data_IF_761547020167
#
_entry.id   IF_761547020167
#
_cell.length_a   1.000
_cell.length_b   1.000
_cell.length_c   1.000
_cell.angle_alpha   90.00
_cell.angle_beta   90.00
_cell.angle_gamma   90.00
#
_symmetry.space_group_name_H-M   'P 1'
#
loop_
_entity.id
_entity.type
_entity.pdbx_description
1 polymer ?
#
# COMPACT_ATOMS: atom_id res chain seq x y z
N UNK A 1 18.29 -54.61 43.63
CA UNK A 1 17.91 -53.90 42.50
C UNK A 1 18.30 -54.20 41.27
N UNK A 2 19.30 -55.18 40.79
CA UNK A 2 19.50 -54.80 39.64
C UNK A 2 18.99 -56.32 39.17
N UNK A 3 18.59 -56.86 39.63
CA UNK A 3 17.85 -58.17 39.02
C UNK A 3 15.98 -58.08 38.94
N UNK A 4 15.33 -57.08 39.77
CA UNK A 4 14.14 -56.67 39.24
C UNK A 4 13.93 -55.47 38.25
N UNK A 5 14.57 -55.12 38.05
CA UNK A 5 14.83 -53.73 37.29
C UNK A 5 14.94 -54.70 35.50
N UNK A 6 15.79 -55.49 35.90
CA UNK A 6 15.38 -56.69 34.74
C UNK A 6 14.81 -57.48 33.83
N UNK A 7 13.80 -57.85 35.07
CA UNK A 7 12.68 -58.39 34.78
C UNK A 7 11.64 -57.63 34.96
N UNK A 8 11.70 -56.18 35.34
CA UNK A 8 10.18 -55.64 35.22
C UNK A 8 10.51 -54.81 33.51
N UNK A 9 11.54 -54.74 32.90
CA UNK A 9 11.59 -54.43 31.38
C UNK A 9 11.65 -55.58 30.60
N UNK A 10 10.92 -56.70 30.95
CA UNK A 10 10.66 -57.67 30.02
C UNK A 10 9.22 -57.85 29.42
N UNK A 11 8.90 -56.96 29.73
CA UNK A 11 7.32 -56.98 29.63
C UNK A 11 7.35 -55.41 28.89
N UNK A 12 7.87 -54.62 28.46
CA UNK A 12 7.66 -53.32 28.19
C UNK A 12 8.66 -53.13 26.86
N UNK A 13 7.95 -52.53 26.30
CA UNK A 13 8.11 -51.98 24.66
C UNK A 13 9.73 -51.70 24.67
N UNK A 14 10.39 -51.49 23.70
CA UNK A 14 11.55 -50.67 23.29
C UNK A 14 11.21 -49.33 23.52
N UNK A 15 10.56 -48.68 23.07
CA UNK A 15 9.85 -47.62 23.00
C UNK A 15 9.57 -46.61 24.34
N UNK A 16 9.02 -47.65 25.48
CA UNK A 16 8.51 -47.19 26.69
C UNK A 16 10.11 -47.51 27.48
N UNK A 17 10.79 -48.29 27.38
CA UNK A 17 12.75 -48.43 27.41
C UNK A 17 13.00 -47.45 27.76
N UNK A 18 12.62 -46.63 26.02
CA UNK A 18 13.71 -45.60 25.95
C UNK A 18 13.15 -44.21 26.61
N UNK A 19 12.05 -44.18 27.00
CA UNK A 19 11.14 -42.88 27.35
C UNK A 19 11.70 -42.87 29.16
N UNK A 20 11.77 -44.23 29.61
CA UNK A 20 11.98 -44.25 30.93
C UNK A 20 13.70 -44.11 31.30
N UNK A 21 14.41 -44.34 30.10
CA UNK A 21 15.76 -43.96 30.20
C UNK A 21 15.75 -42.28 29.76
N UNK A 22 15.26 -41.69 28.93
CA UNK A 22 15.30 -40.11 28.89
C UNK A 22 14.58 -39.63 30.22
N UNK A 23 13.70 -40.23 31.31
CA UNK A 23 13.25 -39.95 32.50
C UNK A 23 14.54 -39.64 33.43
N UNK A 24 14.96 -40.90 33.54
CA UNK A 24 15.90 -41.35 34.59
C UNK A 24 17.45 -40.51 34.24
N UNK A 25 17.41 -40.05 33.13
CA UNK A 25 19.12 -39.49 32.74
C UNK A 25 19.58 -38.11 33.23
N UNK A 26 18.27 -37.39 33.68
CA UNK A 26 18.35 -36.12 34.58
C UNK A 26 18.62 -34.89 33.31
N UNK A 27 18.64 -35.16 32.12
CA UNK A 27 19.03 -34.21 30.95
C UNK A 27 17.95 -33.68 30.96
N UNK A 28 16.90 -33.98 30.92
CA UNK A 28 15.00 -33.81 30.88
C UNK A 28 14.40 -33.19 32.04
N UNK A 29 13.88 -32.15 31.66
CA UNK A 29 12.94 -31.27 32.39
C UNK A 29 11.38 -32.56 32.54
N UNK A 30 10.68 -32.51 34.03
CA UNK A 30 9.14 -32.88 34.01
C UNK A 30 8.29 -33.01 32.77
N UNK A 31 8.20 -31.65 32.17
CA UNK A 31 7.14 -31.32 31.48
C UNK A 31 7.91 -32.06 30.18
N UNK A 32 9.00 -32.16 29.41
CA UNK A 32 9.87 -32.19 28.24
C UNK A 32 9.42 -34.04 28.57
N UNK A 33 9.87 -34.39 30.02
CA UNK A 33 9.23 -36.12 30.48
C UNK A 33 7.90 -36.62 29.33
N UNK A 34 7.02 -35.62 30.25
CA UNK A 34 5.37 -35.55 29.96
C UNK A 34 5.44 -35.07 28.50
N UNK A 35 5.78 -34.10 27.98
CA UNK A 35 5.90 -34.80 26.27
C UNK A 35 6.25 -35.42 25.51
N UNK A 36 7.33 -36.47 25.99
CA UNK A 36 7.97 -37.53 25.50
C UNK A 36 6.94 -38.93 26.06
N UNK A 37 6.22 -39.29 27.21
CA UNK A 37 5.27 -40.37 27.28
C UNK A 37 3.81 -39.63 26.41
N UNK A 38 3.36 -38.09 26.04
CA UNK A 38 2.12 -38.03 25.23
C UNK A 38 2.64 -38.99 23.56
N UNK A 39 4.25 -38.55 23.48
CA UNK A 39 4.68 -39.14 21.99
C UNK A 39 4.85 -40.72 22.16
N UNK A 40 4.99 -41.36 23.29
CA UNK A 40 4.53 -42.76 23.58
C UNK A 40 3.02 -43.27 23.16
N UNK A 41 2.06 -42.61 24.17
CA UNK A 41 1.03 -42.77 23.90
C UNK A 41 0.55 -42.73 22.54
N UNK A 42 0.80 -41.71 21.74
CA UNK A 42 0.74 -41.65 20.10
C UNK A 42 1.04 -42.71 19.50
N UNK A 43 1.45 -43.67 19.93
CA UNK A 43 2.62 -44.98 19.08
C UNK A 43 3.67 -44.32 18.40
N UNK A 44 4.43 -43.07 18.43
CA UNK A 44 5.17 -42.81 17.82
C UNK A 44 6.36 -44.19 18.29
N UNK A 45 7.14 -44.51 16.72
CA UNK A 45 8.11 -45.40 16.51
C UNK A 45 9.40 -44.62 17.52
N UNK A 46 10.68 -45.70 17.76
CA UNK A 46 11.47 -45.49 18.41
C UNK A 46 11.97 -44.62 17.76
N UNK A 47 12.40 -44.58 16.23
CA UNK A 47 13.17 -43.43 15.42
C UNK A 47 12.48 -42.27 15.72
N UNK A 48 11.03 -42.18 15.94
CA UNK A 48 10.34 -40.89 15.96
C UNK A 48 10.62 -40.13 17.67
N UNK A 49 10.72 -41.05 18.89
CA UNK A 49 10.77 -40.58 19.98
C UNK A 49 12.37 -40.04 20.12
N UNK A 50 13.20 -40.58 19.68
CA UNK A 50 14.38 -40.35 19.27
C UNK A 50 14.59 -38.83 18.96
N UNK A 51 13.51 -38.39 17.98
CA UNK A 51 13.67 -37.40 17.27
C UNK A 51 13.06 -36.07 17.94
N UNK A 52 11.88 -36.33 18.57
CA UNK A 52 11.30 -35.70 19.46
C UNK A 52 12.32 -35.76 20.93
N UNK A 53 13.37 -36.32 21.83
CA UNK A 53 13.85 -36.33 22.54
C UNK A 53 15.11 -35.72 22.65
N UNK A 54 15.36 -34.78 21.63
CA UNK A 54 16.44 -33.81 22.11
C UNK A 54 16.43 -32.62 23.25
N UNK A 55 17.30 -32.62 24.16
CA UNK A 55 16.84 -31.92 25.39
C UNK A 55 17.15 -30.45 24.80
N UNK A 56 17.30 -29.48 23.77
CA UNK A 56 17.45 -28.44 23.46
C UNK A 56 15.60 -28.02 23.04
N UNK A 57 15.02 -29.01 23.07
CA UNK A 57 13.71 -28.75 23.03
C UNK A 57 12.68 -28.23 23.59
N UNK A 58 11.74 -26.49 24.07
CA UNK A 58 11.35 -26.77 24.91
C UNK A 58 9.89 -27.84 24.41
N UNK A 59 8.77 -27.76 25.73
CA UNK A 59 7.88 -28.90 25.50
C UNK A 59 6.90 -28.66 24.25
N UNK A 60 6.73 -27.08 24.12
CA UNK A 60 5.93 -26.93 23.01
C UNK A 60 6.43 -27.20 21.48
N UNK A 61 7.78 -27.03 21.66
CA UNK A 61 8.98 -27.66 20.76
C UNK A 61 8.42 -29.05 20.23
N UNK A 62 8.48 -30.00 21.24
CA UNK A 62 8.49 -31.36 20.97
C UNK A 62 6.93 -31.55 20.97
N UNK A 63 5.89 -30.84 21.48
CA UNK A 63 4.41 -30.98 21.05
C UNK A 63 4.21 -30.83 19.44
N UNK A 64 4.93 -29.60 18.82
CA UNK A 64 4.80 -29.43 17.57
C UNK A 64 5.50 -30.64 16.61
N UNK A 65 6.49 -31.17 17.16
CA UNK A 65 7.16 -32.63 16.29
C UNK A 65 6.17 -34.01 16.41
N UNK A 66 5.26 -34.04 17.53
CA UNK A 66 4.67 -34.60 17.74
C UNK A 66 3.32 -34.92 17.26
N UNK A 67 3.01 -33.89 16.79
CA UNK A 67 2.19 -33.08 16.26
C UNK A 67 2.30 -33.42 14.39
N UNK A 68 3.29 -33.32 14.10
CA UNK A 68 3.49 -33.58 12.58
C UNK A 68 3.48 -34.94 12.41
N UNK A 69 3.75 -36.24 13.46
CA UNK A 69 3.42 -37.34 13.55
C UNK A 69 2.07 -38.03 13.67
N UNK A 70 1.51 -37.46 14.07
CA UNK A 70 -0.02 -37.85 14.61
C UNK A 70 -0.74 -36.50 13.26
N UNK A 71 -0.50 -35.92 12.58
CA UNK A 71 -1.03 -35.70 11.38
C UNK A 71 -0.51 -36.15 10.22
N UNK A 72 0.30 -37.21 10.02
CA UNK A 72 0.83 -38.70 9.20
C UNK A 72 1.81 -37.79 8.35
N UNK A 73 2.24 -36.52 8.53
CA UNK A 73 3.89 -36.17 7.91
C UNK A 73 4.80 -37.19 8.10
N UNK A 74 5.52 -37.63 6.87
CA UNK A 74 6.36 -38.32 6.75
C UNK A 74 7.63 -37.85 7.92
N UNK A 75 8.74 -38.94 8.22
CA UNK A 75 9.65 -38.44 9.14
C UNK A 75 10.68 -37.65 8.47
N UNK A 76 10.95 -37.61 7.12
CA UNK A 76 11.79 -36.49 6.67
C UNK A 76 10.73 -35.07 6.30
N UNK A 77 9.63 -34.82 6.83
CA UNK A 77 9.36 -33.45 6.89
C UNK A 77 8.88 -33.27 8.45
N UNK A 78 8.68 -34.28 9.34
CA UNK A 78 9.24 -33.79 10.33
C UNK A 78 10.56 -33.72 11.02
N UNK A 79 11.29 -33.80 10.48
CA UNK A 79 12.80 -33.75 10.50
C UNK A 79 13.57 -32.32 9.90
N UNK A 80 12.43 -32.00 8.69
CA UNK A 80 12.87 -30.84 8.05
C UNK A 80 13.07 -29.33 8.75
N UNK A 81 11.78 -29.43 9.76
CA UNK A 81 11.26 -28.33 10.79
C UNK A 81 11.94 -28.73 12.35
N UNK A 82 12.01 -30.15 12.66
CA UNK A 82 12.54 -30.33 13.96
C UNK A 82 13.98 -29.63 14.41
N UNK A 83 14.32 -28.57 14.11
CA UNK A 83 15.33 -27.92 14.78
C UNK A 83 15.43 -27.06 16.07
N UNK A 84 15.98 -27.08 16.98
CA UNK A 84 15.06 -26.27 18.20
C UNK A 84 15.51 -24.50 18.02
N UNK A 85 16.71 -24.11 17.13
CA UNK A 85 16.60 -22.57 16.58
C UNK A 85 15.72 -21.96 15.94
N UNK A 86 14.37 -23.19 15.78
CA UNK A 86 12.98 -22.34 15.92
C UNK A 86 11.62 -22.55 16.77
N UNK A 87 11.22 -21.18 17.26
CA UNK A 87 10.37 -21.75 18.51
C UNK A 87 9.53 -22.54 18.04
N UNK A 88 8.51 -22.58 19.12
CA UNK A 88 7.37 -23.62 18.63
C UNK A 88 6.57 -22.91 17.77
N UNK A 89 5.89 -21.50 17.16
CA UNK A 89 5.36 -21.08 17.11
C UNK A 89 5.62 -20.96 15.32
N UNK A 90 7.40 -21.19 14.82
CA UNK A 90 7.50 -20.80 13.81
C UNK A 90 7.81 -22.51 13.44
N UNK A 91 7.74 -23.54 14.37
CA UNK A 91 7.48 -24.86 13.82
C UNK A 91 6.12 -25.33 13.45
N UNK A 92 5.39 -24.62 14.28
CA UNK A 92 4.03 -24.92 13.91
C UNK A 92 3.16 -24.39 12.55
N UNK A 93 4.06 -23.19 12.20
CA UNK A 93 3.70 -22.45 10.82
C UNK A 93 3.93 -23.61 9.71
N UNK A 94 5.56 -24.42 10.04
CA UNK A 94 5.81 -24.65 8.90
C UNK A 94 5.29 -26.14 8.96
N UNK A 95 4.90 -26.97 10.33
CA UNK A 95 3.78 -28.00 9.93
C UNK A 95 2.91 -27.96 9.55
N UNK A 96 1.98 -26.84 9.62
CA UNK A 96 0.42 -26.20 8.89
C UNK A 96 0.71 -26.26 7.68
N UNK A 97 1.64 -25.79 7.07
CA UNK A 97 2.00 -25.73 5.44
C UNK A 97 2.43 -26.73 4.95
N UNK A 98 3.48 -27.76 5.66
CA UNK A 98 3.52 -29.19 5.37
C UNK A 98 2.03 -29.84 5.20
N UNK A 99 1.44 -29.73 6.10
CA UNK A 99 0.15 -30.24 5.43
C UNK A 99 -1.15 -30.02 5.19
N UNK A 100 -0.98 -28.59 4.97
CA UNK A 100 -1.26 -28.39 3.52
C UNK A 100 -1.07 -28.42 1.93
N UNK A 101 0.05 -29.07 1.98
CA UNK A 101 0.42 -29.64 0.76
C UNK A 101 1.57 -28.95 0.03
N UNK A 102 2.26 -27.83 0.87
CA UNK A 102 2.93 -27.05 0.51
C UNK A 102 4.24 -28.46 0.48
N UNK A 103 5.63 -27.94 -0.70
CA UNK A 103 6.48 -28.29 -1.16
C UNK A 103 7.58 -27.97 -0.01
N UNK A 104 8.59 -28.73 1.06
CA UNK A 104 9.64 -28.20 1.27
C UNK A 104 10.29 -27.55 0.53
N UNK A 105 9.98 -27.39 -0.72
CA UNK A 105 10.75 -26.27 -1.50
C UNK A 105 10.88 -25.22 -1.23
N UNK A 106 9.14 -24.94 -1.66
CA UNK A 106 8.74 -23.61 -1.72
C UNK A 106 8.82 -22.98 -0.15
N UNK A 107 8.65 -24.10 0.89
CA UNK A 107 8.73 -23.69 2.48
C UNK A 107 10.59 -23.01 2.88
N UNK A 108 11.70 -23.61 2.15
CA UNK A 108 13.07 -23.07 2.52
C UNK A 108 13.32 -21.95 2.15
N UNK A 109 12.32 -21.15 1.23
CA UNK A 109 12.25 -19.84 1.27
C UNK A 109 12.03 -18.78 2.15
N UNK A 110 11.49 -19.35 3.17
CA UNK A 110 11.19 -18.88 4.49
C UNK A 110 11.44 -19.36 5.92
N UNK A 111 12.23 -20.95 5.78
CA UNK A 111 12.03 -21.13 7.20
C UNK A 111 13.60 -20.75 7.44
N UNK A 112 13.83 -19.62 7.74
CA UNK A 112 15.23 -18.88 8.47
C UNK A 112 14.76 -18.30 9.85
N UNK A 113 15.00 -19.05 10.79
CA UNK A 113 14.70 -18.56 12.79
C UNK A 113 15.04 -16.92 12.45
N UNK A 114 15.79 -16.48 12.28
CA UNK A 114 15.56 -14.96 11.95
C UNK A 114 14.33 -14.47 11.66
N UNK A 115 13.90 -14.62 10.54
CA UNK A 115 11.99 -14.26 10.71
C UNK A 115 11.36 -15.22 11.94
N UNK A 116 10.25 -13.53 12.62
CA UNK A 116 9.14 -14.06 13.39
C UNK A 116 8.51 -14.59 12.25
N UNK A 117 7.06 -15.31 12.93
CA UNK A 117 5.66 -16.05 12.41
C UNK A 117 5.61 -14.83 11.85
N UNK A 118 5.30 -13.88 12.00
CA UNK A 118 4.86 -12.37 11.19
C UNK A 118 5.33 -12.17 9.99
N UNK A 119 6.45 -12.70 9.49
CA UNK A 119 7.56 -12.35 8.73
C UNK A 119 7.11 -13.60 8.17
N UNK A 120 7.10 -14.65 8.49
CA UNK A 120 7.14 -15.95 7.72
C UNK A 120 5.46 -15.92 6.94
N UNK A 121 4.36 -15.16 7.73
CA UNK A 121 3.33 -15.31 7.21
C UNK A 121 3.06 -14.28 5.93
N UNK A 122 4.17 -13.35 5.95
CA UNK A 122 4.04 -12.06 4.58
C UNK A 122 4.92 -12.88 3.05
N UNK A 123 5.69 -13.75 4.08
CA UNK A 123 6.23 -14.54 2.78
C UNK A 123 5.49 -15.45 1.90
N UNK A 124 5.15 -16.47 2.69
CA UNK A 124 3.88 -17.22 2.57
C UNK A 124 2.98 -16.59 2.21
N UNK A 125 2.08 -15.45 2.17
CA UNK A 125 1.05 -14.31 1.41
C UNK A 125 1.87 -14.17 0.11
N UNK A 126 2.64 -14.13 -0.39
CA UNK A 126 3.57 -13.74 -1.27
C UNK A 126 3.51 -14.70 -2.74
N UNK A 127 3.10 -16.08 -1.90
CA UNK A 127 3.26 -17.47 -2.96
C UNK A 127 1.93 -17.91 -3.38
N UNK A 128 0.93 -17.06 -2.43
CA UNK A 128 -0.42 -17.37 -2.12
C UNK A 128 -1.16 -16.13 -3.42
N UNK A 129 -0.59 -14.84 -3.33
CA UNK A 129 -1.06 -13.98 -4.01
C UNK A 129 -0.42 -14.15 -5.51
N UNK A 130 0.77 -15.12 -5.70
CA UNK A 130 1.13 -15.62 -6.96
C UNK A 130 2.22 -14.07 -7.43
N UNK A 131 3.09 -13.68 -6.72
CA UNK A 131 3.67 -12.75 -6.77
C UNK A 131 4.85 -13.47 -7.27
N UNK A 132 5.92 -12.81 -8.56
CA UNK A 132 7.18 -13.47 -8.92
C UNK A 132 8.33 -13.73 -8.03
N UNK A 133 9.24 -14.68 -7.85
CA UNK A 133 9.77 -15.45 -7.04
C UNK A 133 11.27 -13.90 -6.26
N UNK A 134 11.38 -13.42 -7.31
CA UNK A 134 11.93 -12.20 -7.17
C UNK A 134 11.49 -11.30 -6.22
N UNK A 135 10.27 -11.22 -6.80
CA UNK A 135 9.39 -10.07 -5.40
C UNK A 135 9.21 -10.48 -4.35
N UNK A 136 9.29 -11.34 -3.85
CA UNK A 136 9.23 -12.26 -2.49
C UNK A 136 10.99 -12.43 -2.31
N UNK A 137 11.66 -12.40 -2.71
CA UNK A 137 12.71 -12.65 -2.47
C UNK A 137 12.96 -10.92 -2.13
N UNK A 138 12.87 -10.38 -2.45
CA UNK A 138 13.02 -8.67 -2.23
C UNK A 138 12.62 -8.07 -0.99
N UNK A 139 11.20 -8.69 -0.67
CA UNK A 139 10.72 -8.31 0.61
C UNK A 139 10.93 -9.27 1.71
N UNK A 140 11.50 -10.62 1.58
CA UNK A 140 11.70 -11.14 2.45
C UNK A 140 13.10 -10.89 2.99
N UNK A 141 13.19 -10.18 4.08
CA UNK A 141 14.56 -9.00 4.44
C UNK A 141 14.09 -9.65 5.90
N UNK A 142 15.03 -10.51 7.16
CA UNK A 142 14.76 -10.21 8.06
C UNK A 142 14.82 -8.57 9.37
N UNK A 143 15.49 -7.91 8.78
CA UNK A 143 15.76 -6.55 8.85
C UNK A 143 13.92 -5.49 9.04
N UNK A 144 13.55 -6.20 7.92
CA UNK A 144 11.93 -5.76 7.48
C UNK A 144 10.88 -6.16 8.71
N UNK A 145 10.24 -5.47 9.37
CA UNK A 145 9.33 -5.78 10.26
C UNK A 145 7.74 -6.43 9.57
N UNK A 146 6.96 -7.23 10.23
CA UNK A 146 5.94 -7.81 9.25
C UNK A 146 4.95 -7.19 8.59
N UNK A 147 4.88 -5.64 9.62
CA UNK A 147 4.23 -4.46 8.70
C UNK A 147 4.67 -4.19 7.64
N UNK A 148 5.62 -3.72 7.72
CA UNK A 148 6.62 -3.19 6.66
C UNK A 148 6.67 -4.54 5.53
N UNK A 149 7.24 -5.80 5.47
CA UNK A 149 6.94 -6.64 4.65
C UNK A 149 5.69 -7.17 3.74
N UNK A 150 4.47 -6.97 5.15
CA UNK A 150 3.41 -6.81 4.01
C UNK A 150 2.78 -5.60 3.01
N UNK A 151 3.11 -4.33 3.60
CA UNK A 151 2.97 -2.89 2.88
C UNK A 151 4.17 -3.39 1.59
N UNK A 152 5.29 -3.81 1.29
CA UNK A 152 6.05 -4.33 0.28
C UNK A 152 4.94 -4.81 -0.20
N UNK A 153 4.46 -6.11 0.01
CA UNK A 153 4.04 -6.98 -1.05
C UNK A 153 3.01 -6.68 -1.31
N UNK A 154 1.66 -6.13 -0.62
CA UNK A 154 0.82 -5.52 -0.97
C UNK A 154 1.06 -4.33 -2.35
N UNK A 155 2.00 -3.56 -2.29
CA UNK A 155 2.77 -2.63 -3.29
C UNK A 155 2.74 -3.37 -4.58
N UNK A 156 3.83 -4.40 -4.56
CA UNK A 156 4.21 -4.74 -5.72
C UNK A 156 2.43 -5.69 -5.99
N UNK A 157 1.90 -6.46 -5.00
CA UNK A 157 0.56 -6.67 -5.64
C UNK A 157 -0.58 -5.90 -6.44
N UNK A 158 -0.14 -5.04 -6.37
CA UNK A 158 -0.77 -3.83 -7.07
C UNK A 158 -0.13 -2.94 -8.36
N UNK A 159 1.20 -3.29 -8.55
CA UNK A 159 1.90 -3.40 -9.66
C UNK A 159 3.01 -2.18 -9.66
N UNK A 160 3.32 -1.92 -8.31
CA UNK A 160 4.50 -0.81 -7.85
C UNK A 160 5.96 -1.86 -8.30
N UNK A 161 7.14 -1.20 -9.12
CA UNK A 161 7.91 -1.61 -9.52
C UNK A 161 8.95 -1.60 -7.91
N UNK A 162 9.82 -2.86 -7.80
CA UNK A 162 11.03 -2.42 -6.86
C UNK A 162 11.74 -1.22 -6.78
N UNK A 163 11.54 -0.49 -7.98
CA UNK A 163 12.70 0.98 -8.16
C UNK A 163 11.72 2.46 -7.25
N UNK A 164 10.47 2.02 -7.89
CA UNK A 164 8.81 2.66 -6.87
C UNK A 164 8.97 2.54 -5.16
N UNK A 165 9.33 0.93 -4.77
CA UNK A 165 9.17 1.00 -3.42
C UNK A 165 10.65 1.62 -2.62
N UNK A 166 12.17 1.70 -3.16
CA UNK A 166 13.07 1.72 -2.71
C UNK A 166 13.06 3.10 -3.02
N UNK A 167 12.73 4.08 -4.02
CA UNK A 167 12.51 5.54 -4.24
C UNK A 167 11.31 5.91 -2.66
N UNK A 168 10.19 5.13 -2.35
CA UNK A 168 9.42 6.04 -0.81
C UNK A 168 10.32 5.46 0.32
N UNK A 169 10.84 4.01 0.67
CA UNK A 169 11.49 3.58 1.74
C UNK A 169 12.84 4.43 1.53
N UNK A 170 13.47 5.36 1.28
CA UNK A 170 14.47 5.85 1.54
C UNK A 170 14.61 6.70 2.52
N UNK A 171 15.27 6.23 3.87
CA UNK A 171 15.43 7.08 5.33
C UNK A 171 15.42 8.56 5.35
N UNK A 172 15.75 9.00 4.22
CA UNK A 172 16.09 10.60 4.34
C UNK A 172 13.94 11.45 4.30
N UNK A 173 13.15 10.32 3.89
CA UNK A 173 11.93 10.76 3.87
C UNK A 173 10.86 10.91 4.94
N UNK A 174 10.10 12.08 5.11
CA UNK A 174 9.11 11.71 6.42
C UNK A 174 8.26 10.50 6.38
N UNK A 175 8.04 9.97 7.23
CA UNK A 175 6.69 9.08 7.46
C UNK A 175 5.60 9.44 6.62
N UNK A 176 5.25 10.86 6.72
CA UNK A 176 3.85 11.24 5.89
C UNK A 176 4.18 11.64 4.78
N UNK A 177 5.78 11.70 4.19
CA UNK A 177 5.99 12.32 2.72
C UNK A 177 6.09 10.74 2.42
N UNK A 178 6.02 9.50 3.12
CA UNK A 178 6.13 8.20 2.27
C UNK A 178 4.75 7.91 2.23
N UNK A 179 3.76 8.11 2.40
CA UNK A 179 2.48 7.78 2.00
C UNK A 179 1.99 8.67 1.50
N UNK A 180 2.30 9.76 0.54
CA UNK A 180 2.13 10.65 0.23
C UNK A 180 2.86 10.09 -1.49
N UNK A 181 3.85 9.82 -1.41
CA UNK A 181 4.37 9.83 -2.60
C UNK A 181 4.01 8.17 -3.00
N UNK A 182 3.83 7.32 -1.83
CA UNK A 182 3.24 5.71 -2.13
C UNK A 182 1.70 5.95 -2.86
N UNK A 183 0.49 6.91 -2.19
CA UNK A 183 -0.35 7.12 -2.61
C UNK A 183 -0.13 7.98 -4.09
N UNK A 184 0.72 9.01 -4.57
CA UNK A 184 0.91 9.23 -6.14
C UNK A 184 0.92 8.37 -7.29
N UNK A 185 2.22 7.25 -6.97
CA UNK A 185 2.85 6.36 -7.70
C UNK A 185 1.89 4.95 -7.31
N UNK A 186 0.50 4.86 -7.09
CA UNK A 186 -0.89 4.09 -7.04
C UNK A 186 -1.56 5.04 -7.87
N UNK A 187 -1.59 6.42 -7.60
CA UNK A 187 -2.47 7.12 -8.68
C UNK A 187 -1.98 7.40 -10.16
N UNK A 188 -0.58 6.30 -10.31
CA UNK A 188 0.28 6.81 -11.78
C UNK A 188 0.93 7.83 -12.14
N UNK A 189 0.90 8.88 -11.03
CA UNK A 189 2.48 9.44 -11.34
C UNK A 189 3.60 8.60 -10.84
N UNK A 190 4.72 9.33 -11.68
CA UNK A 190 5.54 8.77 -12.20
C UNK A 190 6.62 9.38 -10.89
N UNK A 191 8.58 8.44 -11.03
CA UNK A 191 9.02 8.63 -9.81
C UNK A 191 9.43 10.61 -10.33
N UNK A 192 9.45 10.73 -11.86
CA UNK A 192 10.06 12.01 -12.16
C UNK A 192 8.74 13.24 -11.93
N UNK A 193 7.49 12.38 -12.02
CA UNK A 193 6.68 13.43 -11.18
C UNK A 193 6.85 14.00 -10.06
N UNK A 194 6.92 13.05 -9.02
CA UNK A 194 7.66 13.59 -7.90
C UNK A 194 8.24 14.27 -7.67
N UNK A 195 9.54 13.62 -7.92
CA UNK A 195 10.77 14.75 -7.96
C UNK A 195 10.97 16.05 -8.31
N UNK A 196 9.82 16.31 -9.64
CA UNK A 196 9.16 17.55 -9.94
C UNK A 196 8.42 18.60 -8.85
N UNK A 197 7.56 17.95 -8.72
CA UNK A 197 6.71 18.91 -7.94
C UNK A 197 7.23 18.75 -6.13
N UNK A 198 8.06 18.16 -6.14
CA UNK A 198 9.20 18.06 -4.38
C UNK A 198 10.29 18.80 -4.64
N UNK A 199 10.41 19.99 -5.64
CA UNK A 199 11.60 20.31 -5.91
C UNK A 199 11.55 21.41 -4.33
N UNK A 200 12.52 21.46 -3.47
CA UNK A 200 12.94 21.98 -2.56
C UNK A 200 12.07 24.02 -2.70
N UNK A 201 12.55 24.30 -3.91
CA UNK A 201 12.42 25.55 -4.35
C UNK A 201 10.89 25.84 -4.26
N UNK A 202 9.92 25.12 -4.01
CA UNK A 202 8.56 25.70 -3.79
C UNK A 202 7.79 25.38 -2.46
N UNK A 203 7.44 26.26 -1.90
CA UNK A 203 6.35 25.73 -0.72
C UNK A 203 5.63 24.56 -0.99
N UNK A 204 4.69 24.30 0.22
CA UNK A 204 3.90 23.36 0.46
C UNK A 204 2.15 23.55 -0.91
N UNK A 205 2.33 24.67 -0.89
CA UNK A 205 0.96 25.18 -1.57
C UNK A 205 1.39 25.28 -3.02
N UNK A 206 2.21 25.22 -3.72
CA UNK A 206 3.11 25.61 -4.84
C UNK A 206 3.38 23.98 -5.12
N UNK A 207 3.58 23.18 -4.52
CA UNK A 207 3.79 21.43 -4.39
C UNK A 207 2.76 21.26 -4.82
N UNK A 208 1.58 21.34 -4.12
CA UNK A 208 0.40 20.97 -3.99
C UNK A 208 -0.72 21.15 -5.77
N UNK A 209 -0.04 22.26 -5.83
CA UNK A 209 -0.81 23.07 -7.35
C UNK A 209 -0.38 21.78 -8.99
N UNK A 210 1.19 22.40 -8.83
CA UNK A 210 2.15 20.98 -9.72
C UNK A 210 1.53 19.99 -9.32
N UNK A 211 1.76 19.25 -8.42
CA UNK A 211 0.68 17.71 -8.10
C UNK A 211 -0.23 17.73 -8.59
N UNK A 212 -1.39 18.28 -8.36
CA UNK A 212 -2.89 18.67 -8.69
C UNK A 212 -2.78 18.44 -10.68
N UNK A 213 -1.87 19.37 -11.32
CA UNK A 213 -1.59 19.10 -12.26
C UNK A 213 -1.37 17.98 -13.29
N UNK A 214 -0.27 17.28 -12.22
CA UNK A 214 -0.39 16.14 -13.04
C UNK A 214 -1.47 14.65 -12.91
N UNK A 215 -2.36 15.36 -11.76
CA UNK A 215 -3.71 14.71 -11.62
C UNK A 215 -4.44 14.92 -12.59
N UNK A 216 -4.61 16.15 -13.06
CA UNK A 216 -5.10 16.54 -13.90
C UNK A 216 -5.65 16.35 -15.25
N UNK A 217 -3.94 15.39 -15.56
CA UNK A 217 -3.61 14.82 -16.54
C UNK A 217 -3.07 16.15 -17.80
N UNK A 218 -2.54 17.04 -17.43
CA UNK A 218 -1.95 18.46 -18.08
C UNK A 218 -0.81 18.01 -18.69
N UNK A 219 -0.62 18.38 -19.86
CA UNK A 219 0.71 18.39 -20.33
C UNK A 219 2.02 19.11 -19.65
N UNK A 220 2.93 18.16 -19.90
CA UNK A 220 4.20 18.00 -19.18
C UNK A 220 4.46 19.88 -19.17
N UNK A 221 4.60 20.85 -20.10
CA UNK A 221 5.18 21.65 -20.63
C UNK A 221 4.06 22.80 -20.19
N UNK A 222 2.51 22.66 -19.84
CA UNK A 222 1.65 23.54 -19.09
C UNK A 222 2.00 23.40 -17.91
N UNK A 223 2.40 22.10 -16.84
CA UNK A 223 2.90 22.46 -15.63
C UNK A 223 3.88 22.81 -15.47
N UNK A 224 5.17 22.78 -16.39
CA UNK A 224 6.44 23.15 -16.38
C UNK A 224 6.34 24.96 -16.31
N UNK A 225 4.95 25.57 -16.98
CA UNK A 225 4.80 27.06 -17.47
C UNK A 225 4.28 27.61 -16.11
N UNK A 226 3.39 27.00 -15.42
CA UNK A 226 3.14 27.53 -13.94
C UNK A 226 3.28 27.10 -12.50
N UNK A 227 4.83 26.23 -13.02
CA UNK A 227 5.53 25.31 -12.08
C UNK A 227 6.77 26.72 -11.97
N UNK A 228 6.53 27.57 -11.21
CA UNK A 228 7.45 29.19 -11.23
C UNK A 228 7.35 29.34 -9.80
N UNK A 229 8.57 29.97 -9.21
CA UNK A 229 8.45 29.96 -8.05
C UNK A 229 8.53 31.82 -7.73
N UNK A 230 8.03 32.32 -8.56
CA UNK A 230 7.54 33.95 -9.17
C UNK A 230 6.06 33.57 -8.72
N UNK A 231 5.43 32.71 -8.99
CA UNK A 231 3.26 32.50 -8.62
C UNK A 231 3.61 32.11 -7.04
N UNK A 232 2.37 32.66 -6.55
CA UNK A 232 2.03 32.13 -5.35
C UNK A 232 1.15 31.14 -5.83
N UNK A 233 0.82 30.51 -4.76
CA UNK A 233 0.32 29.05 -4.94
C UNK A 233 -1.40 29.43 -5.38
N UNK A 234 -2.08 30.44 -5.12
CA UNK A 234 -3.06 30.94 -5.38
C UNK A 234 -3.03 31.06 -6.87
N UNK A 235 -1.86 31.96 -7.77
CA UNK A 235 -1.66 31.91 -8.67
C UNK A 235 -1.77 30.92 -9.55
N UNK A 236 -1.15 29.73 -9.03
CA UNK A 236 -0.86 28.82 -9.42
C UNK A 236 -1.95 27.56 -9.96
N UNK A 237 -3.00 27.60 -9.15
CA UNK A 237 -4.19 27.01 -9.04
C UNK A 237 -5.09 27.81 -9.81
N UNK A 238 -4.59 29.11 -10.13
CA UNK A 238 -5.67 29.61 -11.21
C UNK A 238 -5.07 28.97 -12.58
N UNK A 239 -4.15 29.07 -12.39
CA UNK A 239 -3.54 28.82 -13.69
C UNK A 239 -3.72 27.40 -14.56
N UNK A 240 -3.53 26.41 -13.16
CA UNK A 240 -3.72 25.62 -13.35
C UNK A 240 -5.26 24.99 -13.93
N UNK A 241 -6.26 25.94 -13.28
CA UNK A 241 -7.36 25.82 -13.55
C UNK A 241 -7.95 25.92 -15.44
N UNK A 242 -7.72 27.12 -15.65
CA UNK A 242 -7.43 27.61 -16.85
C UNK A 242 -6.92 26.84 -17.79
N UNK A 243 -5.87 26.08 -17.66
CA UNK A 243 -5.14 24.93 -18.96
C UNK A 243 -6.00 23.84 -18.67
N UNK A 244 -6.50 23.31 -17.73
CA UNK A 244 -7.28 22.31 -17.50
C UNK A 244 -8.64 22.29 -18.52
N UNK A 245 -9.06 23.44 -18.54
CA UNK A 245 -10.47 23.62 -19.41
C UNK A 245 -10.25 23.45 -20.80
N UNK A 246 -8.69 23.43 -21.47
CA UNK A 246 -8.70 22.85 -23.19
C UNK A 246 -8.60 24.10 -23.68
N UNK A 247 -7.92 25.22 -23.31
CA UNK A 247 -7.81 26.47 -23.53
C UNK A 247 -6.62 26.89 -24.41
N UNK A 248 -6.43 26.72 -25.86
CA UNK A 248 -5.42 26.58 -26.74
C UNK A 248 -4.23 27.62 -26.36
N UNK A 249 -2.78 27.69 -26.75
CA UNK A 249 -1.68 27.55 -26.73
C UNK A 249 -1.22 29.34 -26.70
N UNK A 250 -2.19 29.79 -27.68
CA UNK A 250 -2.13 31.35 -28.00
C UNK A 250 -2.56 32.08 -27.09
N UNK A 251 -3.27 31.41 -26.28
CA UNK A 251 -3.97 32.08 -25.16
C UNK A 251 -2.90 32.43 -23.87
N UNK A 252 -2.16 31.54 -23.55
CA UNK A 252 -1.13 31.71 -22.70
C UNK A 252 0.08 32.92 -22.62
N UNK A 253 0.01 33.77 -23.61
CA UNK A 253 0.62 35.17 -23.89
C UNK A 253 -0.20 36.18 -23.75
N UNK A 254 -1.36 35.97 -23.66
CA UNK A 254 -2.48 36.97 -22.98
C UNK A 254 -2.78 36.82 -21.23
N UNK A 255 -2.06 35.71 -20.47
CA UNK A 255 -2.16 35.52 -19.34
C UNK A 255 -0.88 36.41 -18.36
N UNK A 256 -0.30 37.14 -19.11
CA UNK A 256 1.29 37.55 -18.74
C UNK A 256 1.30 38.74 -19.22
N UNK A 257 1.24 39.62 -18.04
CA UNK A 257 1.25 40.94 -18.43
C UNK A 257 2.92 41.63 -19.32
N UNK A 258 3.07 42.59 -19.59
CA UNK A 258 4.58 42.67 -20.54
C UNK A 258 5.47 42.32 -19.53
N UNK A 259 5.17 42.94 -18.14
CA UNK A 259 6.56 42.27 -16.87
C UNK A 259 6.73 41.14 -16.85
N UNK A 260 5.91 40.05 -17.13
CA UNK A 260 6.24 38.60 -16.95
C UNK A 260 4.96 38.14 -16.21
N UNK A 261 4.42 39.25 -14.82
CA UNK A 261 3.50 38.71 -14.17
C UNK A 261 2.58 38.31 -14.52
N UNK A 262 1.54 37.35 -13.50
CA UNK A 262 0.25 37.19 -14.28
C UNK A 262 -1.10 37.81 -13.70
N UNK A 263 -1.73 38.19 -15.54
CA UNK A 263 -3.16 38.95 -15.04
C UNK A 263 -4.38 38.01 -14.30
N UNK A 264 -4.41 37.83 -12.75
CA UNK A 264 -5.36 36.71 -12.43
C UNK A 264 -6.74 37.19 -12.64
N UNK A 265 -7.66 38.88 -12.50
CA UNK A 265 -8.44 39.46 -13.14
C UNK A 265 -8.62 38.62 -14.30
N UNK A 266 -8.24 39.13 -15.50
CA UNK A 266 -8.04 38.83 -16.69
C UNK A 266 -8.16 37.12 -17.15
N UNK A 267 -7.40 35.99 -16.03
CA UNK A 267 -7.91 34.88 -16.23
C UNK A 267 -9.10 34.42 -15.83
N UNK A 268 -9.31 34.80 -14.48
CA UNK A 268 -10.37 34.49 -13.98
C UNK A 268 -11.89 34.66 -14.95
N UNK A 269 -11.99 36.01 -15.49
CA UNK A 269 -12.65 36.31 -16.43
C UNK A 269 -12.85 35.43 -17.79
N UNK A 270 -11.53 35.44 -18.51
CA UNK A 270 -11.60 33.96 -19.18
C UNK A 270 -12.36 32.87 -18.98
N UNK A 271 -11.82 32.55 -18.02
CA UNK A 271 -12.36 30.87 -17.79
C UNK A 271 -13.98 30.76 -17.51
N UNK A 272 -14.31 32.12 -17.29
CA UNK A 272 -15.56 31.82 -16.82
C UNK A 272 -16.86 32.11 -18.17
N UNK A 273 -15.84 33.17 -19.08
CA UNK A 273 -16.22 33.27 -20.58
C UNK A 273 -15.95 31.78 -21.40
N UNK A 274 -15.14 30.86 -20.65
CA UNK A 274 -15.12 29.71 -21.86
C UNK A 274 -15.91 28.82 -20.73
N UNK A 275 -16.42 28.50 -19.88
CA UNK A 275 -17.21 27.77 -19.08
C UNK A 275 -18.56 28.18 -19.43
N UNK A 276 -18.70 29.32 -19.40
CA UNK A 276 -20.04 29.99 -20.14
C UNK A 276 -20.16 29.22 -21.60
N UNK A 277 -18.89 29.75 -22.59
CA UNK A 277 -19.20 28.86 -24.52
C UNK A 277 -19.33 27.55 -24.47
N UNK A 278 -19.09 26.84 -23.28
CA UNK A 278 -18.57 25.30 -23.70
C UNK A 278 -19.74 24.72 -23.44
N UNK A 279 -21.04 25.26 -22.83
CA UNK A 279 -22.22 24.90 -22.38
C UNK A 279 -23.27 25.52 -22.46
N UNK A 280 -23.11 27.00 -23.35
CA UNK A 280 -23.90 27.32 -23.93
C UNK A 280 -24.22 27.50 -25.29
N UNK A 281 -24.74 27.62 -25.96
CA UNK A 281 -25.06 27.64 -27.83
C UNK A 281 -24.68 29.49 -27.89
N UNK A 282 -24.06 29.67 -29.23
CA UNK A 282 -23.72 30.90 -29.46
C UNK A 282 -24.72 31.99 -29.33
N UNK A 283 -25.95 30.95 -29.84
CA UNK A 283 -27.14 32.18 -30.01
C UNK A 283 -27.38 32.35 -28.45
N UNK A 284 -27.84 31.99 -27.25
CA UNK A 284 -27.57 32.16 -26.01
C UNK A 284 -26.68 33.29 -25.64
N UNK A 285 -25.77 33.10 -25.65
CA UNK A 285 -24.63 33.96 -25.52
C UNK A 285 -24.89 35.39 -25.70
N UNK A 286 -25.24 35.28 -27.43
CA UNK A 286 -25.80 36.77 -28.59
C UNK A 286 -26.77 36.96 -27.67
N UNK A 287 -28.13 36.61 -27.56
CA UNK A 287 -29.37 36.54 -26.56
C UNK A 287 -29.21 37.69 -25.24
N UNK A 288 -28.22 37.31 -24.45
CA UNK A 288 -27.55 38.28 -23.23
C UNK A 288 -26.82 38.94 -23.30
N UNK A 289 -25.79 39.24 -24.72
CA UNK A 289 -25.58 40.89 -24.85
C UNK A 289 -26.68 41.44 -25.31
N UNK A 290 -27.84 40.83 -26.50
CA UNK A 290 -28.76 41.54 -26.83
C UNK A 290 -29.83 41.88 -26.01
N UNK A 291 -30.64 41.50 -25.08
CA UNK A 291 -31.43 41.43 -24.38
C UNK A 291 -31.34 42.84 -22.72
N UNK A 292 -30.20 42.51 -22.51
CA UNK A 292 -29.85 42.97 -21.54
C UNK A 292 -28.42 44.64 -21.46
N UNK A 293 -28.03 44.67 -22.68
CA UNK A 293 -26.92 45.66 -23.13
C UNK A 293 -25.73 45.89 -21.91
N UNK A 294 -25.72 44.33 -22.40
CA UNK A 294 -23.99 44.68 -21.67
C UNK A 294 -23.21 44.08 -22.41
N UNK A 295 -21.86 44.40 -22.23
CA UNK A 295 -20.22 44.00 -23.39
C UNK A 295 -20.31 42.89 -22.42
N UNK A 296 -19.19 41.86 -22.87
CA UNK A 296 -18.83 41.03 -22.51
C UNK A 296 -17.81 40.98 -21.03
N UNK A 297 -17.80 42.37 -20.72
CA UNK A 297 -17.25 43.18 -19.74
C UNK A 297 -17.94 43.16 -18.12
N UNK A 298 -19.28 43.28 -18.63
CA UNK A 298 -20.01 43.88 -17.45
C UNK A 298 -21.28 42.80 -17.34
N UNK A 299 -20.99 41.49 -17.99
CA UNK A 299 -21.68 40.33 -17.52
C UNK A 299 -20.56 39.61 -16.48
N UNK A 300 -19.81 39.42 -15.87
CA UNK A 300 -18.91 39.08 -15.07
C UNK A 300 -19.51 40.29 -13.47
N UNK A 301 -19.85 41.43 -13.29
CA UNK A 301 -20.19 42.15 -12.67
C UNK A 301 -21.35 42.41 -12.55
N UNK A 302 -22.25 41.94 -13.34
CA UNK A 302 -23.73 41.32 -13.56
C UNK A 302 -24.18 40.32 -13.07
N UNK A 303 -23.34 39.17 -13.29
CA UNK A 303 -23.62 37.88 -12.67
C UNK A 303 -23.04 37.51 -10.92
N UNK A 304 -22.49 38.05 -10.88
CA UNK A 304 -22.24 39.03 -9.38
C UNK A 304 -22.80 39.37 -8.50
N UNK A 305 -24.22 40.02 -8.83
CA UNK A 305 -25.39 40.67 -8.39
C UNK A 305 -26.31 40.16 -8.46
N UNK A 306 -26.58 39.10 -9.34
CA UNK A 306 -27.62 37.85 -9.03
C UNK A 306 -27.67 36.97 -8.10
N UNK A 307 -29.05 37.36 -7.36
CA UNK A 307 -29.27 35.60 -6.07
C UNK A 307 -29.60 34.34 -6.72
N UNK A 308 -29.24 33.18 -6.26
CA UNK A 308 -28.82 31.85 -6.32
C UNK A 308 -30.13 31.72 -7.72
N UNK A 309 -31.49 32.16 -6.54
CA UNK A 309 -32.83 31.63 -7.41
C UNK A 309 -32.91 32.40 -8.98
N UNK A 310 -32.65 33.75 -8.86
CA UNK A 310 -32.87 34.04 -10.33
C UNK A 310 -31.30 33.44 -11.31
N UNK A 311 -30.57 33.22 -10.85
CA UNK A 311 -29.67 31.99 -11.94
C UNK A 311 -30.53 31.03 -11.91
N UNK A 312 -31.07 30.41 -11.12
CA UNK A 312 -31.65 29.44 -11.60
C UNK A 312 -32.91 29.25 -12.29
N UNK A 313 -33.31 30.49 -12.68
CA UNK A 313 -34.35 31.00 -13.54
C UNK A 313 -33.88 31.53 -14.35
N UNK A 314 -33.09 32.13 -15.07
CA UNK A 314 -32.67 32.72 -16.06
C UNK A 314 -32.07 31.06 -17.00
N UNK A 315 -31.92 30.23 -16.48
CA UNK A 315 -31.26 29.11 -17.36
C UNK A 315 -32.03 27.61 -17.52
N UNK A 316 -33.60 28.45 -17.35
CA UNK A 316 -34.66 26.94 -18.08
C UNK A 316 -34.65 27.54 -19.27
N UNK A 317 -34.65 25.71 -19.91
CA UNK A 317 -34.64 25.70 -21.09
C UNK A 317 -33.09 25.08 -21.78
N UNK A 318 -32.52 24.04 -21.52
CA UNK A 318 -31.87 22.93 -22.28
C UNK A 318 -30.76 22.21 -22.32
N UNK A 319 -29.95 22.24 -20.87
CA UNK A 319 -28.75 21.69 -20.55
C UNK A 319 -28.96 21.00 -19.24
N UNK A 320 -27.92 19.63 -19.30
CA UNK A 320 -28.06 18.77 -18.28
C UNK A 320 -28.04 19.44 -16.94
N UNK A 321 -28.24 18.47 -15.85
CA UNK A 321 -27.85 18.85 -14.16
C UNK A 321 -26.90 19.25 -13.79
N UNK A 322 -26.23 18.08 -14.56
CA UNK A 322 -24.31 18.76 -14.38
C UNK A 322 -23.91 19.81 -14.97
N UNK A 323 -24.60 20.54 -16.02
CA UNK A 323 -23.98 21.93 -16.43
C UNK A 323 -24.64 22.82 -15.43
N UNK A 324 -25.96 22.70 -14.95
CA UNK A 324 -26.30 23.45 -13.95
C UNK A 324 -25.62 23.82 -12.45
N UNK A 325 -25.30 22.42 -12.11
CA UNK A 325 -24.05 22.46 -10.94
C UNK A 325 -23.18 23.07 -10.98
N UNK A 326 -22.46 22.94 -11.71
CA UNK A 326 -21.07 22.90 -12.30
C UNK A 326 -20.77 25.18 -12.24
N UNK A 327 -22.29 25.49 -13.23
CA UNK A 327 -22.47 26.49 -13.12
C UNK A 327 -22.35 27.29 -11.87
N UNK A 328 -23.63 26.70 -10.97
CA UNK A 328 -23.85 27.21 -9.67
C UNK A 328 -22.59 27.42 -8.67
N UNK A 329 -22.03 26.11 -8.90
CA UNK A 329 -20.55 26.17 -8.35
C UNK A 329 -19.44 27.03 -8.37
N UNK A 330 -20.00 27.27 -9.51
CA UNK A 330 -18.69 28.27 -10.51
C UNK A 330 -18.96 29.99 -9.98
N UNK A 331 -20.43 29.63 -9.93
CA UNK A 331 -20.80 31.39 -9.67
C UNK A 331 -20.84 31.40 -8.00
N UNK A 332 -21.03 30.71 -6.90
CA UNK A 332 -20.90 30.15 -5.71
C UNK A 332 -19.19 30.37 -5.50
N UNK A 333 -18.64 30.33 -5.98
CA UNK A 333 -16.68 30.30 -5.96
C UNK A 333 -16.38 31.55 -6.45
N UNK A 334 -16.99 32.45 -7.14
CA UNK A 334 -17.26 33.87 -7.76
C UNK A 334 -17.90 34.86 -6.69
N UNK A 335 -18.23 34.37 -5.87
CA UNK A 335 -19.47 35.49 -5.02
C UNK A 335 -18.30 35.54 -3.55
N UNK A 336 -17.64 34.20 -3.35
CA UNK A 336 -17.01 34.16 -2.32
C UNK A 336 -15.14 35.17 -2.17
N UNK A 337 -14.69 35.56 -3.68
CA UNK A 337 -13.93 36.14 -3.45
C UNK A 337 -14.16 37.63 -4.31
#
# INVERSE_FOLDING_TARGET
>A
MSLFKKIFNLFKSEEEIFVDNCQYSGVFDSKQIGRLRTCLECGLSISQLMLCANPKFSPEQIQEIRLGFCHNLSYKKVSFYADPKFDYKQMKQIREDLQYGLSIDNIKFYMNPEFNTGQMEQIRSGFYDKLHISDIEFYANPNFSAEQMKQIREDLQYGLSIDNINFYMDSRFSIGFTEQVRYDLKNGLTIDNIKFYMNPKFNAGQMEQIRSGFYDKLHISDIEFYANTKFSAEEMYEIRLFLKSGIDDYEKDFLLYESGAINIKKLKKHRILYGLATHFSPLFLQEIELENRFSVDNLYDYLKTLSPNVIEKLFDIRDSIHSRQMLLRTIEELKNN
#
